data_IF_143827893447
#
_entry.id   IF_143827893447
#
_cell.length_a   1.000
_cell.length_b   1.000
_cell.length_c   1.000
_cell.angle_alpha   90.00
_cell.angle_beta   90.00
_cell.angle_gamma   90.00
#
_symmetry.space_group_name_H-M   'P 1'
#
loop_
_entity.id
_entity.type
_entity.pdbx_description
1 polymer ?
#
# COMPACT_ATOMS: atom_id res chain seq x y z
N UNK A 1 2.76 -11.69 -2.71
CA UNK A 1 2.03 -10.20 -1.88
C UNK A 1 0.61 -10.30 -2.00
N UNK A 2 0.57 -9.55 -3.24
CA UNK A 2 -0.90 -9.50 -3.27
C UNK A 2 -2.01 -10.57 -3.47
N UNK A 3 -1.38 -11.86 -3.63
CA UNK A 3 -1.72 -13.18 -3.94
C UNK A 3 -1.97 -14.11 -2.21
N UNK A 4 -1.32 -13.85 -2.01
CA UNK A 4 -1.26 -14.21 -0.61
C UNK A 4 -1.86 -13.44 0.60
N UNK A 5 -2.54 -12.25 0.29
CA UNK A 5 -3.28 -11.58 0.76
C UNK A 5 -5.08 -12.34 0.46
N UNK A 6 -5.19 -12.44 -0.68
CA UNK A 6 -6.18 -12.88 -0.97
C UNK A 6 -6.61 -14.43 -0.26
N UNK A 7 -5.55 -15.30 -0.28
CA UNK A 7 -5.36 -17.15 0.36
C UNK A 7 -5.24 -16.57 1.57
N UNK A 8 -4.62 -15.73 2.32
CA UNK A 8 -4.92 -15.30 3.52
C UNK A 8 -6.66 -15.11 4.25
N UNK A 9 -6.99 -13.92 3.21
CA UNK A 9 -8.52 -13.45 3.71
C UNK A 9 -9.01 -14.85 3.13
N UNK A 10 -8.71 -15.74 2.25
CA UNK A 10 -9.78 -16.87 2.36
C UNK A 10 -9.89 -18.02 3.71
N UNK A 11 -8.33 -18.05 3.75
CA UNK A 11 -7.65 -19.32 5.16
C UNK A 11 -8.68 -18.78 6.27
N UNK A 12 -8.90 -17.41 6.90
CA UNK A 12 -9.42 -16.55 7.74
C UNK A 12 -10.34 -15.64 8.00
N UNK A 13 -10.99 -15.43 7.10
CA UNK A 13 -11.70 -14.60 6.65
C UNK A 13 -13.16 -14.42 7.42
N UNK A 14 -14.32 -14.17 7.63
CA UNK A 14 -15.47 -13.86 8.29
C UNK A 14 -16.26 -13.19 7.71
N UNK A 15 -17.46 -13.27 7.15
CA UNK A 15 -18.38 -12.43 7.11
C UNK A 15 -18.32 -11.11 6.88
N UNK A 16 -18.56 -10.16 6.47
CA UNK A 16 -17.72 -8.29 6.25
C UNK A 16 -16.78 -8.06 6.86
N UNK A 17 -15.63 -8.88 7.17
CA UNK A 17 -14.44 -8.16 7.37
C UNK A 17 -13.31 -7.46 6.01
N UNK A 18 -12.96 -6.91 6.68
CA UNK A 18 -11.75 -6.46 5.45
C UNK A 18 -10.34 -6.22 5.60
N UNK A 19 -9.52 -7.17 5.04
CA UNK A 19 -8.33 -7.53 5.59
C UNK A 19 -7.15 -6.53 4.27
N UNK A 20 -6.33 -6.09 4.91
CA UNK A 20 -5.36 -5.33 4.31
C UNK A 20 -3.81 -5.40 4.45
N UNK A 21 -3.29 -5.73 3.64
CA UNK A 21 -1.61 -6.50 4.03
C UNK A 21 -0.83 -5.32 4.42
N UNK A 22 -0.02 -5.33 5.67
CA UNK A 22 1.26 -3.99 5.65
C UNK A 22 2.39 -3.97 4.69
N UNK A 23 2.24 -2.91 3.92
CA UNK A 23 2.98 -2.97 2.71
C UNK A 23 3.96 -1.44 3.02
N UNK A 24 5.21 -1.28 2.93
CA UNK A 24 6.00 -0.27 2.65
C UNK A 24 5.82 0.22 1.12
N UNK A 25 5.90 1.98 1.34
CA UNK A 25 6.01 2.16 0.62
C UNK A 25 7.56 3.38 -0.57
N UNK A 26 7.07 4.10 -1.65
CA UNK A 26 8.33 4.73 -1.95
C UNK A 26 8.08 5.92 -2.85
N UNK A 27 8.71 7.28 -2.77
CA UNK A 27 8.35 8.28 -3.60
C UNK A 27 8.52 7.76 -5.31
N UNK A 28 7.76 8.58 -6.21
CA UNK A 28 7.99 8.33 -7.43
C UNK A 28 9.68 8.76 -7.79
N UNK A 29 10.22 9.92 -7.12
CA UNK A 29 11.26 10.00 -7.53
C UNK A 29 12.67 8.75 -7.12
N UNK A 30 12.63 8.42 -5.71
CA UNK A 30 13.43 6.90 -5.27
C UNK A 30 12.41 5.78 -6.37
N UNK A 31 11.82 5.47 -6.79
CA UNK A 31 11.22 4.45 -7.85
C UNK A 31 12.24 5.35 -9.26
N UNK A 32 12.16 6.63 -9.65
CA UNK A 32 12.29 6.65 -10.81
C UNK A 32 14.28 6.56 -10.91
N UNK A 33 14.70 6.57 -9.65
CA UNK A 33 16.39 6.53 -9.57
C UNK A 33 16.45 5.24 -9.52
N UNK A 34 15.79 4.40 -8.61
CA UNK A 34 16.13 3.09 -8.76
C UNK A 34 15.84 2.13 -9.85
N UNK A 35 14.83 2.41 -10.92
CA UNK A 35 14.91 2.04 -12.35
C UNK A 35 16.48 2.29 -12.54
N UNK A 36 16.65 3.89 -12.98
CA UNK A 36 17.54 4.53 -14.05
C UNK A 36 18.99 3.42 -13.64
N UNK A 37 19.36 3.38 -12.24
CA UNK A 37 20.41 2.98 -11.45
C UNK A 37 20.13 1.40 -11.95
N UNK A 38 19.31 0.29 -12.08
CA UNK A 38 19.37 -0.95 -12.50
C UNK A 38 19.78 -0.65 -13.80
N UNK A 39 19.03 -0.24 -14.71
CA UNK A 39 19.32 -0.14 -16.52
C UNK A 39 20.46 0.83 -16.94
N UNK A 40 21.52 0.65 -15.46
CA UNK A 40 22.78 1.34 -15.96
C UNK A 40 22.66 2.90 -16.79
N UNK A 41 21.88 3.75 -16.63
CA UNK A 41 21.83 4.58 -16.97
C UNK A 41 21.36 5.91 -16.06
N UNK A 42 22.29 5.87 -14.93
CA UNK A 42 21.79 7.05 -13.42
C UNK A 42 21.32 8.32 -13.81
N UNK A 43 21.86 8.80 -15.24
CA UNK A 43 21.89 10.01 -15.31
C UNK A 43 20.84 10.64 -16.47
N UNK A 44 20.01 8.96 -16.61
CA UNK A 44 18.61 9.97 -17.65
C UNK A 44 18.05 10.78 -16.95
N UNK A 45 17.61 11.79 -18.01
CA UNK A 45 16.71 13.14 -17.08
C UNK A 45 15.70 12.70 -16.83
N UNK A 46 15.31 13.16 -15.59
CA UNK A 46 13.68 12.97 -14.92
C UNK A 46 13.31 14.28 -15.29
N UNK A 47 11.72 14.37 -16.21
CA UNK A 47 11.07 15.15 -16.29
C UNK A 47 9.99 15.18 -15.02
N UNK A 48 9.97 16.57 -14.07
CA UNK A 48 8.82 16.64 -13.57
C UNK A 48 7.77 17.59 -14.78
N UNK A 49 6.41 16.81 -14.95
CA UNK A 49 5.35 17.19 -15.16
C UNK A 49 4.30 17.88 -14.36
N UNK A 50 4.51 17.58 -13.03
CA UNK A 50 3.04 17.60 -12.23
C UNK A 50 2.54 16.88 -11.77
N UNK A 51 1.83 16.87 -10.95
CA UNK A 51 0.48 15.81 -10.84
C UNK A 51 -0.73 16.35 -11.91
N UNK A 52 -0.95 14.75 -11.89
CA UNK A 52 -2.00 14.67 -13.28
C UNK A 52 -3.90 14.72 -12.13
N UNK A 53 -4.91 15.27 -13.05
CA UNK A 53 -5.97 15.34 -12.72
C UNK A 53 -6.36 13.84 -12.22
N UNK A 54 -7.10 13.89 -10.53
CA UNK A 54 -7.76 12.88 -9.92
C UNK A 54 -6.76 11.96 -9.21
N UNK A 55 -5.58 12.46 -9.39
CA UNK A 55 -4.15 11.80 -8.40
C UNK A 55 -3.89 12.00 -6.88
N UNK A 56 -3.93 11.60 -5.77
CA UNK A 56 -3.40 11.66 -4.72
C UNK A 56 -2.29 11.98 -4.54
N UNK A 57 -1.69 12.91 -3.60
CA UNK A 57 -0.62 12.98 -3.12
C UNK A 57 0.04 11.49 -2.41
N UNK A 58 -0.68 10.79 -2.05
CA UNK A 58 -0.55 9.63 -1.13
C UNK A 58 -2.17 8.67 -0.77
N UNK A 59 -1.54 7.51 -1.05
CA UNK A 59 -3.15 6.87 -1.30
C UNK A 59 -2.81 6.08 0.29
N UNK A 60 -4.35 5.88 0.71
CA UNK A 60 -4.74 5.55 1.95
C UNK A 60 -5.23 4.05 2.22
N UNK A 61 -4.97 3.01 3.13
CA UNK A 61 -4.79 1.90 2.97
C UNK A 61 -6.44 1.16 3.80
N UNK A 62 -6.07 2.46 5.39
CA UNK A 62 -7.08 2.67 6.52
C UNK A 62 -7.16 3.63 6.52
N UNK A 63 -8.31 4.27 6.75
CA UNK A 63 -9.05 5.20 7.34
C UNK A 63 -8.93 5.36 8.78
N UNK A 64 -9.37 6.70 9.44
CA UNK A 64 -9.02 6.94 10.82
C UNK A 64 -10.12 5.91 11.57
N UNK A 65 -11.24 5.77 11.19
CA UNK A 65 -12.24 5.14 11.68
C UNK A 65 -11.95 3.32 11.51
N UNK A 66 -11.63 2.97 10.48
CA UNK A 66 -11.09 1.65 10.22
C UNK A 66 -10.09 1.53 10.84
N UNK A 67 -8.78 2.27 11.26
CA UNK A 67 -7.52 2.06 11.81
C UNK A 67 -7.85 2.02 13.23
N UNK A 68 -9.23 2.87 14.05
CA UNK A 68 -9.91 2.49 15.33
C UNK A 68 -10.09 0.91 15.86
N UNK A 69 -10.87 0.45 14.23
CA UNK A 69 -11.70 -0.86 14.56
C UNK A 69 -10.37 -1.97 14.18
N UNK A 70 -9.59 -1.53 13.57
CA UNK A 70 -8.75 -2.60 13.05
C UNK A 70 -7.90 -3.31 14.04
N UNK A 71 -7.78 -4.49 13.74
CA UNK A 71 -6.87 -5.48 14.72
C UNK A 71 -5.64 -6.20 13.78
N UNK A 72 -4.25 -6.00 14.51
CA UNK A 72 -3.22 -5.96 13.97
C UNK A 72 -2.69 -7.51 14.55
N UNK A 73 -2.80 -8.14 13.19
CA UNK A 73 -2.50 -9.35 13.04
C UNK A 73 -1.14 -9.95 12.44
N UNK A 74 -0.10 -9.14 12.50
CA UNK A 74 1.55 -9.23 12.82
C UNK A 74 1.59 -8.24 10.87
N UNK A 75 1.39 -9.25 9.96
CA UNK A 75 2.04 -8.67 8.23
C UNK A 75 0.44 -8.15 7.77
N UNK A 76 -0.74 -8.66 8.96
CA UNK A 76 -1.80 -7.95 8.18
C UNK A 76 -2.84 -6.92 9.34
N UNK A 77 -3.82 -6.20 8.77
CA UNK A 77 -4.57 -5.64 9.51
C UNK A 77 -6.19 -6.53 8.94
N UNK A 78 -6.64 -6.46 10.31
CA UNK A 78 -8.51 -6.82 10.03
C UNK A 78 -9.27 -6.10 10.31
N UNK A 79 -9.95 -5.74 10.03
CA UNK A 79 -11.39 -4.58 9.85
C UNK A 79 -12.56 -5.63 10.18
N UNK A 80 -12.86 -5.62 11.26
CA UNK A 80 -14.30 -6.19 11.42
C UNK A 80 -15.36 -5.61 11.01
N UNK A 81 -16.51 -6.31 10.37
CA UNK A 81 -17.62 -5.20 10.41
C UNK A 81 -18.09 -4.59 11.28
N UNK A 82 -18.72 -3.49 10.88
CA UNK A 82 -19.38 -2.50 11.83
C UNK A 82 -20.90 -3.39 12.11
N UNK A 83 -20.59 -4.64 13.52
CA UNK A 83 -21.92 -5.03 13.92
C UNK A 83 -22.75 -4.00 14.91
N UNK A 84 -22.82 -3.00 14.98
CA UNK A 84 -24.06 -1.52 15.00
C UNK A 84 -25.04 -2.40 14.52
N UNK A 85 -25.90 -3.08 15.11
CA UNK A 85 -27.19 -3.88 14.95
C UNK A 85 -28.25 -2.78 13.97
N UNK A 86 -28.09 -1.96 13.09
CA UNK A 86 -28.64 -1.37 12.32
C UNK A 86 -29.02 0.18 13.42
N UNK A 87 -28.05 0.26 14.37
CA UNK A 87 -28.41 1.45 15.29
C UNK A 87 -27.61 2.28 14.75
N UNK A 88 -28.76 3.25 14.13
CA UNK A 88 -28.72 5.05 13.85
C UNK A 88 -28.10 5.81 14.86
N UNK A 89 -28.08 6.03 16.02
CA UNK A 89 -27.81 6.93 16.95
C UNK A 89 -26.26 6.78 17.12
N UNK A 90 -25.37 5.87 16.69
CA UNK A 90 -23.83 5.49 16.53
C UNK A 90 -23.75 6.84 15.49
N UNK A 91 -24.05 7.09 14.51
CA UNK A 91 -24.21 8.14 13.83
C UNK A 91 -24.14 9.52 13.86
N UNK A 92 -25.46 9.99 14.64
CA UNK A 92 -25.92 10.45 15.27
C UNK A 92 -25.78 11.10 16.47
N UNK A 93 -25.87 10.58 17.28
CA UNK A 93 -25.96 11.06 18.91
C UNK A 93 -24.99 10.20 20.04
N UNK A 94 -23.98 9.84 19.52
CA UNK A 94 -22.65 9.30 20.19
C UNK A 94 -21.67 9.25 19.28
N UNK A 95 -20.66 10.19 19.37
CA UNK A 95 -19.49 10.28 18.58
C UNK A 95 -18.12 9.17 19.39
N UNK A 96 -16.96 9.04 18.98
CA UNK A 96 -16.11 8.39 19.28
C UNK A 96 -14.64 9.16 19.43
N UNK A 97 -14.25 9.34 20.45
CA UNK A 97 -12.99 10.33 20.51
C UNK A 97 -11.69 10.17 20.35
N UNK A 98 -11.71 8.75 20.01
CA UNK A 98 -10.89 7.80 19.62
C UNK A 98 -10.40 7.92 18.05
N UNK A 99 -11.29 8.41 17.62
CA UNK A 99 -11.62 8.31 16.19
C UNK A 99 -11.37 9.96 15.26
N UNK A 100 -11.18 10.66 16.70
CA UNK A 100 -10.64 12.19 15.79
C UNK A 100 -9.03 12.47 16.23
N UNK A 101 -8.71 11.58 17.26
CA UNK A 101 -6.88 11.35 17.62
C UNK A 101 -6.56 10.17 16.86
N UNK A 102 -7.18 9.37 16.17
CA UNK A 102 -6.67 8.50 14.99
C UNK A 102 -6.12 9.14 13.88
N UNK A 103 -5.14 8.26 13.33
CA UNK A 103 -4.35 8.71 11.84
C UNK A 103 -4.80 7.36 11.23
N UNK A 104 -5.02 7.87 9.83
CA UNK A 104 -5.06 7.15 8.90
C UNK A 104 -3.88 6.03 8.33
N UNK A 105 -3.83 5.04 8.25
CA UNK A 105 -2.83 4.13 7.66
C UNK A 105 -2.21 4.39 6.41
N UNK A 106 -1.29 5.10 6.14
CA UNK A 106 -1.28 5.53 4.21
C UNK A 106 0.12 5.62 3.84
N UNK A 107 0.26 5.65 2.40
CA UNK A 107 2.10 5.48 2.19
C UNK A 107 2.71 6.29 2.95
N UNK A 108 2.10 7.63 3.36
CA UNK A 108 3.52 8.23 3.78
C UNK A 108 3.99 8.07 5.02
N UNK A 109 3.07 7.34 6.00
CA UNK A 109 3.59 7.25 7.61
C UNK A 109 4.09 5.69 7.37
N UNK A 110 3.51 4.79 6.30
CA UNK A 110 4.53 4.06 6.23
C UNK A 110 5.84 3.83 6.16
N UNK A 111 7.01 2.39 6.45
CA UNK A 111 7.86 2.37 6.13
C UNK A 111 8.38 2.94 4.82
N UNK A 112 9.15 4.16 4.63
CA UNK A 112 9.41 4.02 2.73
C UNK A 112 10.84 4.12 2.70
N UNK A 113 10.96 3.04 1.57
CA UNK A 113 12.10 2.63 1.38
C UNK A 113 12.84 3.68 0.50
N UNK A 114 14.64 3.62 0.81
CA UNK A 114 15.54 4.47 0.09
C UNK A 114 15.66 3.41 -1.57
N UNK A 115 16.82 4.47 -2.06
CA UNK A 115 16.93 3.78 -3.00
C UNK A 115 17.49 2.36 -3.49
N UNK A 116 18.17 2.02 -2.34
CA UNK A 116 18.80 0.67 -2.85
C UNK A 116 17.73 -0.33 -1.98
N UNK A 117 16.70 -0.35 -1.29
CA UNK A 117 16.14 -1.15 -0.92
C UNK A 117 14.81 -1.59 -1.63
N UNK A 118 14.83 0.14 -2.74
CA UNK A 118 14.00 -0.10 -3.89
C UNK A 118 14.15 -0.62 -4.97
N UNK A 119 15.17 -0.96 -4.97
CA UNK A 119 16.01 -1.97 -6.01
C UNK A 119 15.90 -3.46 -6.24
N UNK A 120 16.60 -3.69 -4.49
CA UNK A 120 16.24 -4.76 -4.35
C UNK A 120 14.68 -5.32 -4.16
N UNK A 121 14.12 -4.69 -4.06
CA UNK A 121 12.50 -5.24 -4.11
C UNK A 121 12.04 -5.30 -5.73
N UNK A 122 12.30 -3.96 -6.37
CA UNK A 122 12.37 -4.92 -7.90
C UNK A 122 13.33 -5.67 -8.62
N UNK A 123 13.80 -6.19 -7.99
CA UNK A 123 14.99 -7.18 -8.58
C UNK A 123 14.35 -8.69 -8.06
N UNK A 124 13.04 -8.26 -6.97
CA UNK A 124 12.68 -9.40 -7.08
C UNK A 124 11.15 -10.06 -8.29
N UNK A 125 11.17 -9.13 -9.32
CA UNK A 125 10.38 -9.12 -10.08
C UNK A 125 11.12 -9.77 -11.55
N UNK A 126 10.79 -10.65 -12.20
CA UNK A 126 11.19 -11.37 -13.21
C UNK A 126 11.53 -10.49 -14.05
N UNK A 127 10.25 -10.09 -14.56
CA UNK A 127 10.91 -8.94 -16.04
C UNK A 127 11.33 -8.30 -15.66
N UNK A 128 11.81 -7.24 -15.02
CA UNK A 128 12.63 -6.29 -14.04
C UNK A 128 14.20 -6.80 -14.43
N UNK A 129 14.25 -8.29 -13.55
CA UNK A 129 15.63 -8.81 -14.19
C UNK A 129 15.65 -8.80 -15.25
N UNK A 130 15.37 -9.53 -16.47
CA UNK A 130 14.82 -9.51 -17.74
C UNK A 130 15.51 -8.40 -18.61
N UNK A 131 14.87 -7.30 -18.09
CA UNK A 131 15.14 -5.61 -18.05
C UNK A 131 16.75 -5.57 -18.73
N UNK A 132 17.20 -5.58 -17.08
CA UNK A 132 18.71 -5.28 -16.81
C UNK A 132 19.56 -6.46 -17.63
N UNK A 133 19.06 -7.63 -18.25
CA UNK A 133 20.25 -8.08 -18.94
C UNK A 133 19.45 -8.00 -20.19
N UNK A 134 18.73 -6.68 -20.77
CA UNK A 134 18.30 -6.34 -22.04
C UNK A 134 17.29 -7.29 -22.29
N UNK A 135 17.23 -8.01 -22.07
CA UNK A 135 16.47 -9.31 -22.49
C UNK A 135 14.48 -8.94 -22.14
N UNK A 136 13.51 -9.13 -23.19
CA UNK A 136 12.24 -8.80 -22.84
C UNK A 136 11.29 -9.64 -22.57
N UNK A 137 10.39 -10.16 -21.22
CA UNK A 137 9.85 -11.05 -20.69
C UNK A 137 8.20 -10.34 -20.55
N UNK A 138 7.21 -10.35 -21.17
CA UNK A 138 6.17 -10.28 -20.64
C UNK A 138 6.00 -10.09 -19.22
N UNK A 139 5.38 -8.86 -18.70
CA UNK A 139 5.28 -9.02 -16.98
C UNK A 139 4.02 -9.94 -16.49
N UNK A 140 3.59 -10.69 -17.08
CA UNK A 140 2.39 -11.57 -17.23
C UNK A 140 2.91 -13.24 -16.84
N UNK A 141 4.17 -13.45 -17.40
CA UNK A 141 5.10 -14.48 -17.20
C UNK A 141 5.81 -14.82 -16.16
#
# INVERSE_FOLDING_TARGET
DAVDLVLFAFEHGQPGEIFVQKAPAATIEVLAQALTGLLGVPNHPINVIGTRHGEKLYEVLLSREEMVSAEDLGGYFRVPPDLRDLNYGKYVEQGDVKVSEAIDYNSHNTIRLDVSAMKELLMKLRFIQAAVLHKHIEPEE
#
